data_IF_894136771915
#
_entry.id   IF_894136771915
#
_cell.length_a   1.000
_cell.length_b   1.000
_cell.length_c   1.000
_cell.angle_alpha   90.00
_cell.angle_beta   90.00
_cell.angle_gamma   90.00
#
_symmetry.space_group_name_H-M   'P 1'
#
loop_
_entity.id
_entity.type
_entity.pdbx_description
1 polymer ?
#
# COMPACT_ATOMS: atom_id res chain seq x y z
N UNK A 1 -9.08 -6.22 8.44
CA UNK A 1 -8.33 -4.52 9.26
C UNK A 1 -8.34 -3.53 8.26
N UNK A 2 -9.38 -2.49 8.70
CA UNK A 2 -8.97 -1.44 7.24
C UNK A 2 -8.20 -0.15 8.37
N UNK A 3 -7.13 -0.22 8.23
CA UNK A 3 -6.09 1.04 8.69
C UNK A 3 -6.58 2.42 7.66
N UNK A 4 -7.06 3.47 8.73
CA UNK A 4 -7.61 4.47 7.93
C UNK A 4 -5.91 5.50 8.05
N UNK A 5 -5.66 6.52 7.23
CA UNK A 5 -4.85 6.48 7.18
C UNK A 5 -5.02 8.11 6.38
N UNK A 6 -4.20 9.00 7.14
CA UNK A 6 -4.81 10.94 6.34
C UNK A 6 -3.50 11.42 6.36
N UNK A 7 -3.26 12.01 5.33
CA UNK A 7 -2.80 13.23 5.45
C UNK A 7 -3.09 14.65 5.00
N UNK A 8 -2.23 15.90 5.13
CA UNK A 8 -2.43 17.24 4.37
C UNK A 8 -1.38 17.41 3.12
N UNK A 9 -2.25 17.67 2.09
CA UNK A 9 -1.54 18.40 0.84
C UNK A 9 -1.58 19.78 0.70
N UNK A 10 -0.60 20.80 0.91
CA UNK A 10 -0.53 22.59 -0.12
C UNK A 10 -0.97 22.64 -1.05
N UNK A 11 -1.85 22.52 -1.47
CA UNK A 11 -1.84 23.35 -2.59
C UNK A 11 -1.82 24.38 -3.11
N UNK A 12 -1.44 24.43 -4.10
CA UNK A 12 -0.90 25.65 -5.35
C UNK A 12 -1.53 26.98 -5.32
N UNK A 13 -2.63 27.06 -5.12
CA UNK A 13 -3.28 28.35 -4.04
C UNK A 13 -2.90 28.60 -2.40
N UNK A 14 -2.16 27.75 -1.25
CA UNK A 14 -1.69 27.97 -0.44
C UNK A 14 -2.86 27.19 0.74
N UNK A 15 -3.63 26.83 0.47
CA UNK A 15 -4.90 26.19 0.88
C UNK A 15 -4.42 24.63 1.62
N UNK A 16 -4.70 24.30 2.82
CA UNK A 16 -4.58 22.81 3.20
C UNK A 16 -5.51 22.01 2.62
N UNK A 17 -5.50 21.16 2.16
CA UNK A 17 -5.90 19.84 1.69
C UNK A 17 -6.41 18.54 2.85
N UNK A 18 -6.81 18.53 3.94
CA UNK A 18 -6.85 17.22 4.33
C UNK A 18 -7.70 16.44 3.71
N UNK A 19 -6.95 15.26 3.52
CA UNK A 19 -7.47 13.66 2.40
C UNK A 19 -6.98 12.54 3.82
N UNK A 20 -8.40 11.55 3.69
CA UNK A 20 -8.31 10.41 4.07
C UNK A 20 -8.83 9.44 3.78
N UNK A 21 -7.92 8.46 3.80
CA UNK A 21 -8.14 7.19 2.78
C UNK A 21 -8.54 5.94 3.83
N UNK A 22 -9.91 5.71 3.42
CA UNK A 22 -10.16 4.44 4.11
C UNK A 22 -10.27 2.98 3.64
N UNK A 23 -9.49 3.13 2.24
CA UNK A 23 -9.13 1.78 1.36
C UNK A 23 -7.89 1.30 1.52
N UNK A 24 -7.49 0.28 1.15
CA UNK A 24 -5.83 -0.08 0.93
C UNK A 24 -5.33 0.59 -0.59
N UNK A 25 -4.44 1.02 -0.09
CA UNK A 25 -3.57 1.50 -1.17
C UNK A 25 -2.56 0.67 -1.48
N UNK A 26 -3.13 0.25 -2.89
CA UNK A 26 -1.76 -0.62 -3.91
C UNK A 26 -1.08 0.21 -4.57
N UNK A 27 -0.10 -0.30 -5.36
CA UNK A 27 0.99 0.09 -6.16
C UNK A 27 0.59 1.15 -7.85
N UNK A 28 -0.96 0.50 -8.21
CA UNK A 28 -1.57 0.78 -9.21
C UNK A 28 -2.50 1.71 -8.93
N UNK A 29 -3.12 2.01 -7.44
CA UNK A 29 -4.14 3.01 -6.81
C UNK A 29 -3.52 4.61 -7.25
N UNK A 30 -5.04 4.71 -7.86
CA UNK A 30 -5.42 6.94 -8.11
C UNK A 30 -6.25 7.01 -7.15
N UNK A 31 -5.67 8.22 -6.00
CA UNK A 31 -6.80 9.08 -5.49
C UNK A 31 -7.07 9.94 -6.46
N UNK A 32 -8.08 10.17 -7.24
CA UNK A 32 -8.97 11.29 -7.68
C UNK A 32 -9.69 12.50 -7.40
N UNK A 33 -9.03 13.73 -6.95
CA UNK A 33 -9.96 14.77 -6.25
C UNK A 33 -9.88 15.91 -7.38
N UNK A 34 -11.62 15.99 -7.43
CA UNK A 34 -12.18 16.70 -8.74
C UNK A 34 -11.89 18.11 -8.43
N UNK A 35 -11.52 19.45 -9.24
CA UNK A 35 -11.75 20.49 -9.32
C UNK A 35 -10.54 21.16 -8.65
N UNK A 36 -9.81 20.48 -8.24
CA UNK A 36 -8.55 20.56 -7.26
C UNK A 36 -7.06 20.88 -8.09
N UNK A 37 -7.22 20.75 -9.46
CA UNK A 37 -6.00 20.79 -10.47
C UNK A 37 -5.88 22.03 -10.94
N UNK A 38 -5.38 22.26 -11.76
CA UNK A 38 -4.78 23.90 -12.68
C UNK A 38 -6.02 24.67 -13.48
N UNK A 39 -6.54 25.84 -13.75
CA UNK A 39 -7.42 26.41 -14.19
C UNK A 39 -7.16 25.98 -16.00
N UNK A 40 -8.77 25.92 -16.50
CA UNK A 40 -9.04 25.26 -17.71
C UNK A 40 -8.61 26.96 -18.52
N UNK A 41 -8.03 26.81 -19.64
CA UNK A 41 -7.59 28.49 -19.69
C UNK A 41 -8.59 28.78 -20.89
N UNK A 42 -9.39 27.60 -21.32
CA UNK A 42 -10.50 27.53 -22.23
C UNK A 42 -11.92 27.82 -21.54
N UNK A 43 -12.06 27.18 -20.18
CA UNK A 43 -13.33 27.51 -19.60
C UNK A 43 -13.13 28.39 -18.39
N UNK A 44 -14.09 29.49 -18.15
CA UNK A 44 -13.74 30.34 -17.01
C UNK A 44 -14.22 29.69 -16.07
N UNK A 45 -13.46 29.70 -14.75
CA UNK A 45 -13.69 28.66 -13.82
C UNK A 45 -13.75 27.63 -13.45
N UNK A 46 -13.37 26.51 -14.48
CA UNK A 46 -13.18 25.11 -14.44
C UNK A 46 -12.08 24.59 -13.98
N UNK A 47 -11.28 24.09 -13.27
CA UNK A 47 -10.52 23.51 -12.87
C UNK A 47 -10.17 21.74 -13.15
N UNK A 48 -8.92 21.82 -13.80
CA UNK A 48 -8.85 20.23 -14.00
C UNK A 48 -8.68 19.48 -12.49
N UNK A 49 -8.33 18.22 -12.68
CA UNK A 49 -7.94 17.43 -11.10
C UNK A 49 -6.41 17.17 -10.68
N UNK A 50 -6.56 17.16 -9.74
CA UNK A 50 -5.46 16.73 -8.48
C UNK A 50 -5.69 15.03 -8.54
N UNK A 51 -4.54 14.78 -9.14
CA UNK A 51 -3.86 12.74 -8.86
C UNK A 51 -2.82 12.55 -8.35
N UNK A 52 -3.51 12.09 -7.33
CA UNK A 52 -2.51 11.26 -6.44
C UNK A 52 -1.37 9.66 -6.19
N UNK A 53 -0.77 9.43 -7.01
CA UNK A 53 -0.29 8.63 -6.98
C UNK A 53 0.83 8.07 -5.94
N UNK A 54 1.02 7.07 -5.67
CA UNK A 54 1.57 6.31 -4.29
C UNK A 54 2.90 5.71 -4.66
N UNK A 55 4.00 6.04 -4.42
CA UNK A 55 5.23 5.37 -4.55
C UNK A 55 5.18 4.25 -3.04
N UNK A 56 4.87 3.13 -3.34
CA UNK A 56 4.99 1.86 -2.56
C UNK A 56 6.43 1.63 -2.06
N UNK A 57 7.10 2.15 -0.90
CA UNK A 57 8.39 1.86 -0.33
C UNK A 57 7.97 0.22 0.54
N UNK A 58 8.17 -0.72 -0.10
CA UNK A 58 8.53 -1.98 0.35
C UNK A 58 9.58 -2.26 1.46
N UNK A 59 9.70 -2.82 2.89
CA UNK A 59 10.96 -3.47 3.13
C UNK A 59 12.13 -3.93 2.27
N UNK A 60 13.06 -4.00 2.51
CA UNK A 60 14.31 -4.84 1.75
C UNK A 60 13.96 -5.77 2.22
N UNK A 61 14.09 -6.18 3.41
CA UNK A 61 13.98 -7.84 4.13
C UNK A 61 13.23 -7.59 5.00
N UNK A 62 12.68 -8.70 5.19
CA UNK A 62 12.39 -9.31 7.19
C UNK A 62 12.57 -10.65 7.39
N UNK A 63 12.98 -10.14 8.85
CA UNK A 63 13.11 -11.83 9.97
C UNK A 63 12.06 -12.77 9.54
N UNK A 64 12.52 -13.74 9.99
CA UNK A 64 11.82 -15.11 9.97
C UNK A 64 10.59 -15.07 10.83
N UNK A 65 10.54 -14.15 11.93
CA UNK A 65 10.14 -13.85 12.55
C UNK A 65 8.86 -12.95 12.19
N UNK A 66 8.93 -12.05 11.38
CA UNK A 66 8.14 -10.79 10.82
C UNK A 66 7.55 -11.79 9.62
N UNK A 67 8.11 -12.87 8.73
CA UNK A 67 7.44 -13.25 7.83
C UNK A 67 6.09 -14.09 7.75
N UNK A 68 6.73 -14.57 9.84
CA UNK A 68 5.59 -15.80 9.80
C UNK A 68 4.84 -14.98 10.61
N UNK A 69 4.45 -14.13 11.24
CA UNK A 69 3.73 -13.38 11.87
C UNK A 69 2.46 -12.54 10.62
N UNK A 70 3.18 -11.89 9.52
CA UNK A 70 2.36 -11.38 8.57
C UNK A 70 1.76 -12.63 7.52
N UNK A 71 2.27 -13.48 7.44
CA UNK A 71 1.80 -14.73 6.86
C UNK A 71 -0.05 -15.24 8.04
N UNK A 72 0.06 -15.17 9.32
CA UNK A 72 -0.87 -15.30 9.64
C UNK A 72 -1.69 -14.70 9.81
N UNK A 73 -1.40 -12.82 10.10
CA UNK A 73 -2.77 -11.89 9.98
C UNK A 73 -2.96 -11.62 8.12
N UNK A 74 -2.63 -11.84 6.97
CA UNK A 74 -2.78 -11.83 5.87
C UNK A 74 -3.23 -13.10 5.24
N UNK A 75 -3.13 -14.34 5.96
CA UNK A 75 -4.12 -15.51 5.15
C UNK A 75 -3.03 -16.49 4.77
N UNK A 76 -1.87 -16.25 4.76
CA UNK A 76 -0.82 -17.10 4.12
C UNK A 76 -0.97 -18.26 4.01
N UNK A 77 -0.94 -19.68 4.24
CA UNK A 77 -0.88 -20.86 4.41
C UNK A 77 0.41 -21.08 5.03
N UNK A 78 0.82 -22.12 6.05
CA UNK A 78 1.99 -22.42 6.65
C UNK A 78 2.42 -23.39 4.96
N UNK A 79 3.74 -23.12 4.79
CA UNK A 79 4.22 -23.90 4.31
C UNK A 79 4.16 -25.22 4.77
N UNK A 80 4.74 -26.27 4.59
CA UNK A 80 4.75 -27.36 4.72
C UNK A 80 6.04 -27.92 4.56
N UNK A 81 6.98 -27.48 5.40
CA UNK A 81 8.27 -28.33 5.08
C UNK A 81 8.39 -29.79 5.45
N UNK A 82 8.96 -29.86 3.83
CA UNK A 82 8.95 -31.36 3.98
C UNK A 82 9.96 -32.20 4.70
N UNK A 83 9.73 -32.77 5.92
CA UNK A 83 10.63 -33.40 6.54
C UNK A 83 11.28 -34.74 5.81
N UNK A 84 12.63 -33.94 5.54
CA UNK A 84 13.13 -35.07 4.92
C UNK A 84 14.09 -36.15 5.91
N UNK A 85 12.80 -36.49 5.91
CA UNK A 85 13.43 -38.39 6.72
C UNK A 85 14.60 -38.67 6.30
N UNK A 86 15.63 -38.68 7.08
CA UNK A 86 17.06 -38.91 6.86
C UNK A 86 16.68 -40.54 7.66
N UNK A 87 16.62 -41.42 6.83
CA UNK A 87 16.75 -42.81 7.02
C UNK A 87 18.59 -42.78 7.23
N UNK A 88 18.63 -42.46 8.36
CA UNK A 88 20.27 -43.40 9.06
C UNK A 88 19.64 -44.62 9.51
N UNK A 89 20.63 -45.72 8.11
CA UNK A 89 20.83 -47.31 9.16
C UNK A 89 20.24 -48.12 10.50
N UNK A 90 19.44 -49.22 9.52
CA UNK A 90 19.90 -50.37 10.57
C UNK A 90 20.72 -50.83 10.01
N UNK A 91 21.88 -51.52 10.54
CA UNK A 91 22.91 -52.34 10.01
C UNK A 91 22.54 -53.37 11.35
N UNK A 92 22.67 -54.57 11.21
CA UNK A 92 23.82 -55.36 11.22
C UNK A 92 24.78 -55.55 10.65
#
# INVERSE_FOLDING_TARGET
MAVTWGFNLKTLDGRDLGIMLTDVVTPDYELVIAKEGMPIVKENGRRGNLRIKFDIIFPKSLSSEQRQNIRKVLGGQPQHEGAHFRSESSVP
#
